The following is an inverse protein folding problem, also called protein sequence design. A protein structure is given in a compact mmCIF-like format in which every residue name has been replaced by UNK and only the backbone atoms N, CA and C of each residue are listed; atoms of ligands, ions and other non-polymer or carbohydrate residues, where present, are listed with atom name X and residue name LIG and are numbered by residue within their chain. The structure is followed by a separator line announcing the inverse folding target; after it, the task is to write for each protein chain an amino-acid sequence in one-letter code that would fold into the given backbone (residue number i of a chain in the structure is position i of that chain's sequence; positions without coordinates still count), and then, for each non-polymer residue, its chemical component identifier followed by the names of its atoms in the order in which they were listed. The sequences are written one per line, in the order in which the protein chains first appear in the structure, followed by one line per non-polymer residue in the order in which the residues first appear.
data_IF_286040527394
#
_entry.id   IF_286040527394
#
_cell.length_a   1.000
_cell.length_b   1.000
_cell.length_c   1.000
_cell.angle_alpha   90.00
_cell.angle_beta   90.00
_cell.angle_gamma   90.00
#
_symmetry.space_group_name_H-M   'P 1'
#
loop_
_entity.id
_entity.type
_entity.pdbx_description
1 polymer ?
#
# COMPACT_ATOMS: atom_id res chain seq x y z
N UNK A 1 2.72 13.69 -23.61
CA UNK A 1 1.19 13.94 -24.17
C UNK A 1 0.33 13.85 -22.69
N UNK A 2 0.13 14.72 -22.11
CA UNK A 2 -0.62 14.95 -21.10
C UNK A 2 -1.87 14.35 -21.30
N UNK A 3 -2.61 12.83 -20.80
CA UNK A 3 -4.25 12.80 -21.15
C UNK A 3 -4.54 13.87 -20.20
N UNK A 4 -6.04 14.31 -20.76
CA UNK A 4 -6.66 15.61 -20.46
C UNK A 4 -7.20 14.98 -18.86
N UNK A 5 -7.41 15.84 -17.98
CA UNK A 5 -7.58 15.55 -16.44
C UNK A 5 -6.54 14.46 -15.12
N UNK A 6 -5.50 14.62 -16.51
CA UNK A 6 -4.70 14.09 -15.79
C UNK A 6 -3.34 14.73 -15.18
N UNK A 7 -3.58 15.29 -13.45
CA UNK A 7 -2.44 16.49 -12.88
C UNK A 7 -0.98 15.85 -12.73
N UNK A 8 -0.06 15.79 -13.78
CA UNK A 8 1.08 15.01 -13.12
C UNK A 8 2.08 16.66 -12.49
N UNK A 9 2.60 16.02 -11.42
CA UNK A 9 3.41 16.91 -10.46
C UNK A 9 5.07 15.50 -10.22
N UNK A 10 5.95 16.15 -9.95
CA UNK A 10 7.35 16.20 -9.48
C UNK A 10 7.63 16.19 -8.36
N UNK A 11 7.91 15.33 -7.59
CA UNK A 11 8.08 15.46 -5.72
C UNK A 11 9.63 15.91 -5.71
N UNK A 12 9.69 16.92 -4.65
CA UNK A 12 10.63 17.40 -4.50
C UNK A 12 11.69 16.44 -3.34
N UNK A 13 11.11 15.39 -3.03
CA UNK A 13 11.29 13.60 -1.57
C UNK A 13 11.10 13.29 -2.19
N UNK A 14 10.85 11.96 -1.45
CA UNK A 14 10.73 10.41 -2.11
C UNK A 14 9.25 10.36 -2.41
N UNK A 15 8.73 9.79 -3.26
CA UNK A 15 8.00 9.73 -4.35
C UNK A 15 7.11 9.26 -3.84
N UNK A 16 6.87 8.08 -2.42
CA UNK A 16 6.14 7.07 -2.14
C UNK A 16 5.43 7.80 -1.21
N UNK A 17 6.69 8.57 -0.15
CA UNK A 17 5.80 9.39 0.64
C UNK A 17 4.57 10.47 0.42
N UNK A 18 5.11 11.19 -1.02
CA UNK A 18 4.65 12.24 -1.75
C UNK A 18 3.12 11.44 -2.00
N UNK A 19 3.27 10.28 -2.82
CA UNK A 19 1.82 9.66 -3.14
C UNK A 19 1.01 9.35 -1.84
N UNK A 20 1.40 8.97 -1.02
CA UNK A 20 0.50 8.34 -0.04
C UNK A 20 -0.20 9.61 0.58
N UNK A 21 0.89 10.75 0.67
CA UNK A 21 -0.23 11.70 1.29
C UNK A 21 -1.17 12.70 0.32
N UNK A 22 -0.43 12.83 -0.36
CA UNK A 22 -1.52 13.18 -1.97
C UNK A 22 -2.96 12.39 -1.72
N UNK A 23 -3.05 10.82 -1.80
CA UNK A 23 -4.15 10.56 -1.73
C UNK A 23 -4.50 10.70 -0.41
N UNK A 24 -4.28 10.76 0.67
CA UNK A 24 -4.76 10.92 1.63
C UNK A 24 -5.34 12.53 2.00
N UNK A 25 -5.10 13.43 1.39
CA UNK A 25 -5.29 14.97 1.15
C UNK A 25 -6.33 14.88 0.17
N UNK A 26 -6.56 14.00 -0.91
CA UNK A 26 -7.40 13.86 -1.67
C UNK A 26 -8.84 13.03 -1.09
N UNK A 27 -8.42 12.47 -0.11
CA UNK A 27 -9.40 11.44 0.51
C UNK A 27 -10.29 11.89 1.59
N UNK A 28 -10.32 13.52 1.69
CA UNK A 28 -10.62 14.78 2.35
C UNK A 28 -11.77 15.64 1.55
N UNK A 29 -11.68 15.25 0.19
CA UNK A 29 -12.67 15.63 -0.46
C UNK A 29 -13.41 14.89 -1.49
N UNK A 30 -12.82 13.60 -1.62
CA UNK A 30 -13.35 12.73 -2.58
C UNK A 30 -14.01 11.44 -1.82
N UNK A 31 -14.90 10.87 -1.95
CA UNK A 31 -15.96 9.65 -0.81
C UNK A 31 -14.72 8.36 -1.11
N UNK A 32 -14.19 8.21 -2.41
CA UNK A 32 -13.40 6.72 -2.47
C UNK A 32 -11.89 7.22 -2.98
N UNK A 33 -10.89 6.84 -2.90
CA UNK A 33 -9.41 7.06 -3.52
C UNK A 33 -8.67 5.93 -4.18
N UNK A 34 -8.26 5.97 -4.90
CA UNK A 34 -7.58 4.39 -4.82
C UNK A 34 -6.32 5.60 -5.34
N UNK A 35 -5.33 4.57 -4.80
CA UNK A 35 -3.73 5.20 -4.81
C UNK A 35 -2.96 3.42 -5.96
N UNK A 36 -2.33 3.50 -6.91
CA UNK A 36 -1.76 3.22 -7.68
C UNK A 36 -0.43 2.84 -7.49
N UNK A 37 0.34 1.91 -7.47
CA UNK A 37 1.51 1.70 -7.27
C UNK A 37 2.19 0.42 -7.92
N UNK A 38 3.12 0.43 -8.47
CA UNK A 38 4.09 -0.95 -8.77
C UNK A 38 3.97 -1.83 -7.24
N UNK A 39 5.38 -0.93 -6.22
CA UNK A 39 5.72 -1.87 -5.16
C UNK A 39 4.98 -1.86 -4.16
N UNK A 40 5.11 -3.16 -3.16
CA UNK A 40 4.26 -3.54 -2.26
C UNK A 40 4.63 -2.63 -1.14
N UNK A 41 5.99 -1.75 -0.96
CA UNK A 41 6.61 -0.92 0.33
C UNK A 41 5.38 -0.01 0.48
N UNK A 42 5.17 0.85 -1.01
CA UNK A 42 4.30 1.71 -1.06
C UNK A 42 2.62 1.13 -0.36
N UNK A 43 1.98 -0.02 -0.60
CA UNK A 43 1.49 -0.24 0.31
C UNK A 43 1.06 -0.02 1.83
N UNK A 44 2.06 -0.30 1.95
CA UNK A 44 2.66 -0.69 3.58
C UNK A 44 2.50 0.88 4.15
N UNK A 45 3.07 1.47 3.54
CA UNK A 45 3.24 3.61 3.67
C UNK A 45 1.73 3.82 3.82
N UNK A 46 0.70 3.55 2.49
CA UNK A 46 -0.72 4.29 2.73
C UNK A 46 -1.34 3.34 3.98
N UNK A 47 -1.32 2.04 4.42
CA UNK A 47 -1.96 1.36 5.09
C UNK A 47 -1.80 1.93 6.38
N UNK A 48 -0.35 2.41 6.78
CA UNK A 48 0.12 2.86 7.72
C UNK A 48 -0.78 4.73 8.00
N UNK A 49 -0.63 4.99 7.18
CA UNK A 49 -0.92 6.57 7.21
C UNK A 49 -2.42 6.66 7.08
N UNK A 50 -3.08 5.93 6.59
CA UNK A 50 -4.70 5.86 6.26
C UNK A 50 -5.63 5.60 7.72
N UNK A 51 -6.47 6.43 7.48
CA UNK A 51 -7.62 6.24 9.06
C UNK A 51 -8.10 4.93 8.78
N UNK A 52 -8.46 4.32 9.86
CA UNK A 52 -9.24 3.00 10.06
C UNK A 52 -10.08 2.97 9.08
N UNK A 53 -11.33 3.93 9.17
CA UNK A 53 -12.35 3.51 8.91
C UNK A 53 -12.27 4.44 7.02
N UNK A 54 -11.20 4.79 6.54
CA UNK A 54 -11.09 5.64 5.01
C UNK A 54 -11.38 4.41 4.30
N UNK A 55 -12.00 5.26 2.92
CA UNK A 55 -12.49 4.41 1.70
C UNK A 55 -10.99 4.52 0.46
N UNK A 56 -10.08 4.44 1.19
CA UNK A 56 -8.98 4.04 0.26
C UNK A 56 -8.36 2.80 0.15
N UNK A 57 -8.21 3.22 -1.16
CA UNK A 57 -7.78 1.62 -1.73
C UNK A 57 -6.29 1.64 -2.57
N UNK A 58 -5.69 0.78 -2.18
CA UNK A 58 -4.58 0.82 -3.16
C UNK A 58 -4.59 0.07 -4.42
N UNK A 59 -4.34 0.16 -5.28
CA UNK A 59 -4.44 -0.42 -6.52
C UNK A 59 -2.79 -0.96 -6.98
N UNK A 60 -2.75 -2.46 -7.29
CA UNK A 60 -1.58 -3.33 -7.66
C UNK A 60 -1.60 -3.08 -8.77
N UNK A 61 -0.79 -2.69 -9.83
CA UNK A 61 -0.98 -2.93 -11.46
C UNK A 61 -0.30 -4.49 -11.84
N UNK A 62 -1.41 -4.83 -12.40
CA UNK A 62 -0.94 -5.87 -13.24
C UNK A 62 0.25 -6.18 -13.88
N UNK A 63 1.45 -7.02 -14.02
CA UNK A 63 2.33 -7.21 -14.66
C UNK A 63 1.73 -8.11 -15.76
N UNK A 64 2.01 -7.97 -17.20
CA UNK A 64 1.75 -9.07 -17.32
C UNK A 64 0.31 -9.90 -17.75
N UNK A 65 -0.07 -11.14 -17.81
CA UNK A 65 -0.93 -11.81 -17.74
C UNK A 65 -1.37 -12.05 -16.19
N UNK A 66 -1.24 -10.93 -15.27
CA UNK A 66 -1.55 -10.75 -13.72
C UNK A 66 -2.41 -9.98 -13.79
N UNK A 67 -3.51 -9.96 -13.72
CA UNK A 67 -4.41 -8.80 -13.25
C UNK A 67 -4.14 -7.90 -12.78
N UNK A 68 -4.80 -6.71 -12.43
CA UNK A 68 -4.61 -6.01 -11.18
C UNK A 68 -5.47 -6.21 -9.95
N UNK A 69 -5.10 -5.74 -9.43
CA UNK A 69 -5.24 -6.19 -7.61
C UNK A 69 -5.44 -5.16 -6.72
N UNK A 70 -7.07 -4.68 -6.09
CA UNK A 70 -6.85 -4.06 -5.41
C UNK A 70 -6.85 -4.12 -3.84
N UNK A 71 -6.62 -3.47 -3.34
CA UNK A 71 -6.64 -4.11 -1.67
C UNK A 71 -7.23 -2.87 -0.73
N UNK A 72 -7.99 -2.96 -0.06
CA UNK A 72 -8.66 -2.07 0.88
C UNK A 72 -7.27 -1.58 2.13
N UNK A 73 -7.57 -0.18 2.29
CA UNK A 73 -6.56 -0.03 3.23
C UNK A 73 -7.36 -0.61 4.85
N UNK A 74 -8.29 -0.05 4.89
CA UNK A 74 -9.54 -0.05 5.80
C UNK A 74 -9.58 -1.71 6.51
N UNK A 75 -9.39 -2.16 5.17
CA UNK A 75 -9.58 -3.94 5.81
C UNK A 75 -8.26 -4.41 6.33
N UNK A 76 -7.37 -4.23 5.31
CA UNK A 76 -6.35 -4.85 5.64
C UNK A 76 -5.79 -4.01 6.96
N UNK A 77 -5.52 -2.76 7.99
CA UNK A 77 -5.52 -3.07 9.15
C UNK A 77 -6.04 -3.43 10.25
N UNK A 78 -7.71 -4.14 9.87
CA UNK A 78 -8.64 -5.00 10.70
C UNK A 78 -7.81 -6.03 10.57
N UNK A 79 -7.21 -6.42 9.68
CA UNK A 79 -6.15 -8.14 9.49
C UNK A 79 -5.28 -8.28 10.38
N UNK A 80 -4.31 -7.18 10.10
CA UNK A 80 -3.06 -6.34 10.03
C UNK A 80 -3.03 -5.76 11.73
N UNK A 81 -3.03 -6.53 12.58
CA UNK A 81 -3.62 -6.19 14.18
C UNK A 81 -3.11 -4.60 14.51
N UNK A 82 -1.98 -3.97 14.07
CA UNK A 82 -1.93 -2.38 14.07
C UNK A 82 -0.67 -2.44 13.16
N UNK A 83 -0.90 -1.12 12.55
CA UNK A 83 -0.28 -0.24 12.06
C UNK A 83 0.96 -0.18 11.81
N UNK A 84 1.65 0.17 13.29
CA UNK A 84 2.89 0.24 13.93
C UNK A 84 3.27 -1.51 13.71
N UNK A 85 2.92 -2.25 14.07
CA UNK A 85 3.89 -3.71 13.21
C UNK A 85 3.44 -3.72 11.78
N UNK A 86 3.36 -3.37 11.11
CA UNK A 86 3.30 -3.22 9.82
C UNK A 86 5.16 -2.65 9.17
N UNK A 87 4.75 -1.54 9.79
CA UNK A 87 5.94 -0.51 9.60
C UNK A 87 7.19 -1.29 10.36
N UNK A 88 6.92 -1.52 11.44
CA UNK A 88 8.21 -2.12 11.80
C UNK A 88 8.96 -3.39 11.20
N UNK A 89 7.78 -4.32 10.62
CA UNK A 89 8.27 -5.60 9.62
C UNK A 89 8.70 -4.64 8.48
N UNK A 90 7.77 -4.25 8.05
CA UNK A 90 9.00 -3.42 6.98
C UNK A 90 10.59 -3.23 7.12
N UNK A 91 10.76 -2.10 8.57
CA UNK A 91 11.75 -1.64 8.96
C UNK A 91 12.45 -3.05 8.77
N UNK A 92 12.24 -4.08 9.60
CA UNK A 92 12.86 -5.23 9.87
C UNK A 92 13.36 -5.84 8.53
N UNK A 93 12.72 -5.77 7.80
CA UNK A 93 12.97 -6.53 5.86
C UNK A 93 13.78 -6.34 5.42
N UNK A 94 13.31 -4.28 5.43
CA UNK A 94 14.58 -3.83 4.36
C UNK A 94 15.97 -3.59 5.48
N UNK A 95 16.14 -4.04 6.47
CA UNK A 95 17.33 -4.40 7.23
C UNK A 95 18.09 -5.12 6.81
N UNK A 96 19.00 -5.27 5.43
CA UNK A 96 19.38 -6.37 5.16
C UNK A 96 20.28 -7.22 5.91
N UNK A 97 19.64 -8.10 7.26
CA UNK A 97 20.36 -9.00 8.02
C UNK A 97 19.97 -10.34 7.75
N UNK A 98 21.33 -10.34 6.94
CA UNK A 98 21.67 -12.22 6.25
C UNK A 98 21.76 -12.95 7.57
N UNK A 99 21.43 -13.02 8.60
CA UNK A 99 21.34 -13.71 9.72
C UNK A 99 20.61 -14.59 10.60
N UNK A 100 19.40 -15.56 9.67
CA UNK A 100 19.18 -16.85 10.87
C UNK A 100 17.95 -16.77 11.53
N UNK A 101 17.28 -15.64 11.89
CA UNK A 101 15.94 -15.78 12.85
C UNK A 101 14.93 -16.37 12.42
N UNK A 102 14.74 -15.89 10.32
CA UNK A 102 13.50 -16.00 9.88
C UNK A 102 12.89 -17.36 9.24
N UNK A 103 13.40 -18.62 9.78
CA UNK A 103 12.79 -20.18 9.37
C UNK A 103 11.60 -20.61 9.48
N UNK A 104 10.63 -19.49 10.30
CA UNK A 104 9.45 -19.90 11.24
C UNK A 104 8.34 -19.06 10.54
N UNK A 105 8.71 -17.51 10.16
CA UNK A 105 7.59 -16.55 10.16
C UNK A 105 6.98 -16.07 9.16
N UNK A 106 7.08 -16.58 7.54
CA UNK A 106 6.49 -16.69 6.41
C UNK A 106 5.99 -18.13 6.16
N UNK A 107 4.90 -17.97 6.98
CA UNK A 107 3.65 -18.56 6.07
C UNK A 107 2.46 -17.88 6.58
N UNK A 108 3.06 -16.68 5.84
CA UNK A 108 1.87 -15.82 5.37
C UNK A 108 1.52 -15.81 3.87
N UNK A 109 0.66 -17.09 3.78
CA UNK A 109 0.78 -17.21 2.60
C UNK A 109 -0.80 -15.99 2.51
N UNK A 110 -0.49 -14.90 1.88
CA UNK A 110 -1.90 -14.31 0.84
C UNK A 110 -2.75 -14.89 0.65
N UNK A 111 -3.79 -16.22 1.38
CA UNK A 111 -4.47 -16.61 0.63
C UNK A 111 -5.46 -15.66 0.33
N UNK A 112 -5.68 -14.88 -0.88
CA UNK A 112 -6.63 -13.98 -1.49
C UNK A 112 -7.87 -15.11 -2.09
N UNK A 113 -8.67 -15.33 -1.15
CA UNK A 113 -10.24 -15.68 -0.99
C UNK A 113 -10.91 -15.06 -2.60
N UNK A 114 -11.18 -15.80 -3.21
CA UNK A 114 -12.25 -15.28 -4.24
C UNK A 114 -13.64 -14.47 -3.80
N UNK A 115 -13.89 -13.20 -3.81
CA UNK A 115 -15.23 -12.78 -3.30
C UNK A 115 -16.26 -13.53 -4.23
N UNK A 116 -16.97 -14.04 -4.27
CA UNK A 116 -18.10 -13.94 -4.64
C UNK A 116 -19.34 -14.07 -3.38
#
# INVERSE_FOLDING_TARGET
MAAEGIETRVPTGDADTYIARCGLEKATSHPIVAITGPDVDQVVLVIALAPLESNIYFMKNGKRKVEAKLFSTGKLQKELSFPETILLLHAFSDLDITSAIYRKSIALQLHCSKIN
#
